data_IF_046418982092
#
_entry.id   IF_046418982092
#
_cell.length_a   1.000
_cell.length_b   1.000
_cell.length_c   1.000
_cell.angle_alpha   90.00
_cell.angle_beta   90.00
_cell.angle_gamma   90.00
#
_symmetry.space_group_name_H-M   'P 1'
#
loop_
_entity.id
_entity.type
_entity.pdbx_description
1 polymer ?
#
# COMPACT_ATOMS: atom_id res chain seq x y z
N UNK A 1 -27.43 36.89 -8.70
CA UNK A 1 -25.68 35.79 -8.53
C UNK A 1 -25.60 34.64 -7.33
N UNK A 2 -25.54 33.66 -8.01
CA UNK A 2 -25.64 32.15 -6.56
C UNK A 2 -25.17 32.69 -5.73
N UNK A 3 -25.25 32.67 -4.81
CA UNK A 3 -24.37 32.90 -3.10
C UNK A 3 -23.56 32.00 -2.75
N UNK A 4 -22.36 31.58 -3.61
CA UNK A 4 -21.64 30.01 -2.19
C UNK A 4 -21.54 29.98 -1.28
N UNK A 5 -22.37 28.13 -1.29
CA UNK A 5 -21.92 28.03 0.32
C UNK A 5 -20.91 27.22 0.38
N UNK A 6 -19.89 27.45 1.67
CA UNK A 6 -18.91 26.47 1.91
C UNK A 6 -19.33 25.58 3.54
N UNK A 7 -19.02 24.29 3.28
CA UNK A 7 -19.22 23.62 4.50
C UNK A 7 -18.05 22.59 4.72
N UNK A 8 -17.87 21.80 5.57
CA UNK A 8 -17.50 20.77 5.98
C UNK A 8 -18.30 19.74 5.63
N UNK A 9 -18.16 18.72 4.78
CA UNK A 9 -18.82 17.30 4.61
C UNK A 9 -18.54 16.53 5.77
N UNK A 10 -20.07 15.82 6.35
CA UNK A 10 -20.14 14.27 7.02
C UNK A 10 -19.14 13.45 6.08
N UNK A 11 -17.67 12.65 7.02
CA UNK A 11 -17.02 12.14 6.43
C UNK A 11 -17.81 10.37 6.47
N UNK A 12 -17.47 9.28 5.95
CA UNK A 12 -18.27 8.35 5.23
C UNK A 12 -19.60 7.83 6.02
N UNK A 13 -20.22 9.19 4.98
CA UNK A 13 -21.78 9.73 4.45
C UNK A 13 -21.83 8.56 3.40
N UNK A 14 -23.34 8.30 3.80
CA UNK A 14 -24.60 7.28 2.78
C UNK A 14 -24.99 8.46 1.93
N UNK A 15 -25.96 7.75 0.61
CA UNK A 15 -26.60 8.27 -0.10
C UNK A 15 -27.50 9.41 0.54
N UNK A 16 -28.40 8.84 1.53
CA UNK A 16 -28.87 9.46 2.27
C UNK A 16 -29.02 11.11 2.64
N UNK A 17 -27.33 11.06 3.08
CA UNK A 17 -26.73 12.38 3.63
C UNK A 17 -26.77 13.04 2.47
N UNK A 18 -26.13 13.00 1.34
CA UNK A 18 -25.87 14.00 -0.13
C UNK A 18 -27.80 13.58 -0.70
N UNK A 19 -28.43 12.95 -0.54
CA UNK A 19 -30.20 13.50 -0.83
C UNK A 19 -30.84 14.60 -0.50
N UNK A 20 -30.46 14.23 0.97
CA UNK A 20 -31.50 15.03 2.02
C UNK A 20 -30.59 16.20 2.87
N UNK A 21 -29.58 16.23 2.61
CA UNK A 21 -28.67 17.51 3.12
C UNK A 21 -28.15 18.34 1.97
N UNK A 22 -26.95 17.43 1.20
CA UNK A 22 -26.17 18.48 -0.29
C UNK A 22 -26.79 18.98 -0.80
N UNK A 23 -28.09 18.11 -1.44
CA UNK A 23 -28.88 18.19 -3.18
C UNK A 23 -29.68 19.73 -2.68
N UNK A 24 -30.66 19.87 -1.48
CA UNK A 24 -30.99 20.82 -1.38
C UNK A 24 -30.18 22.09 -1.28
N UNK A 25 -29.13 22.07 -1.31
CA UNK A 25 -28.18 23.35 -0.86
C UNK A 25 -27.70 23.56 -2.10
N UNK A 26 -27.41 22.33 -2.99
CA UNK A 26 -27.16 22.38 -4.54
C UNK A 26 -28.06 23.10 -5.30
N UNK A 27 -29.58 22.97 -5.05
CA UNK A 27 -30.43 23.43 -6.14
C UNK A 27 -30.92 25.30 -5.33
N UNK A 28 -30.53 25.36 -3.55
CA UNK A 28 -30.70 26.69 -3.32
C UNK A 28 -29.22 27.59 -4.05
N UNK A 29 -28.20 26.80 -3.47
CA UNK A 29 -26.82 28.09 -3.58
C UNK A 29 -26.41 27.75 -5.13
N UNK A 30 -26.47 26.85 -6.19
CA UNK A 30 -26.11 26.59 -6.99
C UNK A 30 -24.60 26.11 -7.05
N UNK A 31 -24.12 26.54 -5.93
CA UNK A 31 -22.34 26.35 -5.96
C UNK A 31 -22.89 26.18 -4.36
N UNK A 32 -21.60 24.73 -3.90
CA UNK A 32 -21.47 24.27 -2.85
C UNK A 32 -20.34 23.70 -2.77
N UNK A 33 -19.16 24.32 -2.14
CA UNK A 33 -17.95 24.17 -1.53
C UNK A 33 -17.97 23.14 -0.13
N UNK A 34 -17.59 21.76 -0.47
CA UNK A 34 -17.29 20.96 0.40
C UNK A 34 -15.66 21.28 0.86
N UNK A 35 -15.81 21.65 1.81
CA UNK A 35 -14.26 22.44 2.14
C UNK A 35 -13.44 21.48 2.94
N UNK A 36 -13.41 19.86 2.96
CA UNK A 36 -12.92 19.07 3.63
C UNK A 36 -12.70 17.83 2.50
N UNK A 37 -11.90 18.28 1.62
CA UNK A 37 -11.76 17.07 0.47
C UNK A 37 -11.65 15.82 0.79
N UNK A 38 -10.83 15.52 2.23
CA UNK A 38 -10.45 14.10 2.87
C UNK A 38 -11.74 13.43 3.40
N UNK A 39 -12.72 14.10 3.09
CA UNK A 39 -13.70 13.54 4.19
C UNK A 39 -14.58 12.32 2.97
N UNK A 40 -14.80 11.17 3.10
CA UNK A 40 -14.97 9.68 2.77
C UNK A 40 -16.74 9.64 2.10
N UNK A 41 -16.80 8.78 1.29
CA UNK A 41 -18.21 8.36 0.87
C UNK A 41 -17.77 6.94 1.94
N UNK A 42 -19.37 6.51 2.41
CA UNK A 42 -19.34 5.28 2.89
C UNK A 42 -18.79 4.25 1.89
N UNK A 43 -18.29 2.95 2.77
CA UNK A 43 -17.39 2.23 1.91
C UNK A 43 -18.40 0.87 1.52
N UNK A 44 -19.72 0.63 2.46
CA UNK A 44 -20.64 -0.40 2.38
C UNK A 44 -21.55 0.29 2.38
N UNK A 45 -22.95 -0.12 2.40
CA UNK A 45 -24.57 -0.06 2.61
C UNK A 45 -24.53 1.07 1.04
N UNK A 46 -24.08 1.07 0.11
CA UNK A 46 -24.60 2.10 -1.32
C UNK A 46 -25.21 1.12 -2.05
N UNK A 47 -26.07 1.74 -3.00
CA UNK A 47 -26.65 0.84 -4.31
C UNK A 47 -25.71 0.54 -4.89
N UNK A 48 -25.75 -1.01 -5.38
CA UNK A 48 -25.13 -1.55 -6.26
C UNK A 48 -24.25 -0.87 -7.47
N UNK A 49 -25.87 0.04 -8.47
CA UNK A 49 -25.51 1.25 -9.06
C UNK A 49 -24.48 2.32 -8.40
N UNK A 50 -23.91 2.73 -7.63
CA UNK A 50 -22.92 3.49 -7.49
C UNK A 50 -21.71 2.89 -7.26
N UNK A 51 -22.04 1.34 -6.57
CA UNK A 51 -20.55 0.56 -6.93
C UNK A 51 -19.80 0.89 -7.97
N UNK A 52 -20.88 0.10 -8.90
CA UNK A 52 -20.83 0.09 -10.04
C UNK A 52 -20.34 1.31 -10.99
N UNK A 53 -20.50 2.13 -10.70
CA UNK A 53 -20.35 3.99 -10.92
C UNK A 53 -18.58 4.02 -10.48
N UNK A 54 -18.39 3.54 -9.16
CA UNK A 54 -17.11 3.91 -8.32
C UNK A 54 -15.82 3.38 -9.23
N UNK A 55 -16.77 1.66 -9.54
CA UNK A 55 -15.74 0.95 -10.43
C UNK A 55 -15.00 1.24 -11.80
N UNK A 56 -16.03 2.08 -12.47
CA UNK A 56 -15.83 2.79 -13.49
C UNK A 56 -14.80 4.00 -13.53
N UNK A 57 -14.81 4.63 -12.32
CA UNK A 57 -14.13 5.64 -12.53
C UNK A 57 -13.12 5.16 -11.55
N UNK A 58 -12.79 4.23 -10.41
CA UNK A 58 -11.53 4.09 -10.32
C UNK A 58 -10.47 3.32 -11.05
N UNK A 59 -11.16 2.30 -11.89
CA UNK A 59 -9.89 1.13 -12.34
C UNK A 59 -10.42 2.04 -14.29
N UNK A 60 -11.17 2.77 -14.27
CA UNK A 60 -10.47 2.73 -15.72
C UNK A 60 -11.05 4.30 -16.41
N UNK A 61 -11.76 5.29 -15.52
CA UNK A 61 -11.54 6.61 -16.42
C UNK A 61 -10.32 7.31 -15.42
N UNK A 62 -10.11 6.90 -14.07
CA UNK A 62 -8.91 7.83 -13.83
C UNK A 62 -7.63 7.17 -14.46
N UNK A 63 -7.02 8.01 -14.99
CA UNK A 63 -5.46 7.57 -15.60
C UNK A 63 -4.46 8.60 -15.73
N UNK A 64 -3.42 8.26 -15.78
CA UNK A 64 -2.18 9.08 -16.12
C UNK A 64 -2.35 9.66 -17.14
N UNK A 65 -1.54 11.07 -16.67
CA UNK A 65 -0.94 11.64 -18.19
C UNK A 65 -0.42 10.75 -19.11
N UNK A 66 -0.15 10.74 -20.26
CA UNK A 66 0.75 9.93 -21.30
C UNK A 66 1.79 9.96 -20.89
N UNK A 67 2.63 10.76 -20.69
CA UNK A 67 4.02 11.07 -20.58
C UNK A 67 4.30 9.76 -19.25
N UNK A 68 3.44 9.86 -18.30
CA UNK A 68 3.11 9.19 -16.90
C UNK A 68 3.37 7.46 -17.84
N UNK A 69 2.29 7.45 -18.00
CA UNK A 69 2.31 5.58 -18.95
C UNK A 69 3.19 5.30 -19.61
N UNK A 70 3.61 6.28 -20.65
CA UNK A 70 4.54 5.86 -21.22
C UNK A 70 5.84 5.33 -21.19
N UNK A 71 6.26 6.05 -19.69
CA UNK A 71 7.21 5.82 -19.30
C UNK A 71 6.83 4.46 -17.99
N UNK A 72 5.98 4.43 -17.68
CA UNK A 72 5.74 3.29 -16.98
C UNK A 72 5.57 1.58 -17.84
N UNK A 73 5.53 2.13 -19.15
CA UNK A 73 5.27 0.81 -19.67
C UNK A 73 6.66 0.77 -20.16
N UNK A 74 7.64 2.01 -20.61
CA UNK A 74 9.05 1.35 -20.28
C UNK A 74 9.77 0.56 -19.47
N UNK A 75 9.66 1.13 -17.80
CA UNK A 75 10.11 0.64 -16.95
C UNK A 75 9.77 -1.37 -16.68
N UNK A 76 8.37 -0.97 -17.56
CA UNK A 76 7.80 -2.40 -17.16
C UNK A 76 8.53 -3.51 -18.82
N UNK A 77 8.65 -2.87 -19.82
CA UNK A 77 9.72 -3.93 -20.59
C UNK A 77 10.92 -4.00 -20.32
N UNK A 78 11.52 -2.97 -19.38
CA UNK A 78 12.94 -3.16 -19.00
C UNK A 78 12.74 -4.04 -18.01
N UNK A 79 11.68 -4.64 -17.11
CA UNK A 79 11.30 -5.28 -16.22
C UNK A 79 11.60 -6.82 -16.65
N UNK A 80 10.42 -7.06 -17.73
CA UNK A 80 10.05 -7.99 -18.36
C UNK A 80 11.25 -8.81 -19.31
N UNK A 81 12.05 -7.96 -19.77
CA UNK A 81 13.23 -8.27 -20.64
C UNK A 81 13.94 -9.06 -20.10
N UNK A 82 13.78 -9.39 -18.50
CA UNK A 82 15.12 -9.88 -17.66
C UNK A 82 14.42 -11.29 -17.10
N UNK A 83 12.94 -11.69 -17.59
CA UNK A 83 12.04 -12.31 -16.91
C UNK A 83 11.09 -11.66 -15.68
N UNK A 84 10.43 -12.52 -14.96
CA UNK A 84 9.48 -12.76 -13.84
C UNK A 84 10.57 -11.70 -13.33
N UNK A 85 9.62 -10.76 -12.55
CA UNK A 85 9.96 -9.88 -11.47
C UNK A 85 8.90 -9.83 -10.30
N UNK A 86 9.83 -9.77 -9.16
CA UNK A 86 8.37 -8.91 -7.81
C UNK A 86 8.40 -7.35 -7.57
N UNK A 87 7.61 -6.98 -7.27
CA UNK A 87 7.69 -5.54 -6.52
C UNK A 87 7.84 -5.65 -4.96
N UNK A 88 8.57 -5.02 -4.64
CA UNK A 88 8.34 -4.74 -2.96
C UNK A 88 8.39 -3.76 -3.06
N UNK A 89 7.32 -3.06 -2.11
CA UNK A 89 6.44 -2.06 -1.52
C UNK A 89 7.44 -1.61 -0.40
N UNK A 90 8.35 -1.16 -0.38
CA UNK A 90 9.37 -1.44 0.98
C UNK A 90 8.67 0.19 1.86
N UNK A 91 8.42 0.07 2.77
CA UNK A 91 7.95 1.06 3.04
C UNK A 91 8.88 1.83 4.16
N UNK A 92 10.03 1.94 4.25
CA UNK A 92 11.29 2.27 5.28
C UNK A 92 11.74 3.90 4.84
N UNK A 93 11.13 4.19 4.67
CA UNK A 93 11.14 5.65 4.78
C UNK A 93 11.50 6.67 6.06
N UNK A 94 12.28 7.64 6.48
CA UNK A 94 12.53 8.47 7.23
C UNK A 94 11.33 9.10 8.14
N UNK A 95 10.39 9.72 6.92
CA UNK A 95 8.77 9.84 7.03
C UNK A 95 8.06 9.47 8.02
N UNK A 96 8.05 7.59 7.23
CA UNK A 96 7.18 6.43 7.88
C UNK A 96 7.75 6.40 9.43
N UNK A 97 9.25 5.84 9.58
CA UNK A 97 9.73 5.30 10.83
C UNK A 97 9.70 6.61 11.66
N UNK A 98 10.09 7.94 11.69
CA UNK A 98 8.97 8.80 12.25
C UNK A 98 8.06 9.02 12.76
N UNK A 99 6.95 8.83 11.94
CA UNK A 99 5.62 9.11 12.33
C UNK A 99 4.86 7.37 13.31
N UNK A 100 5.72 6.56 12.80
CA UNK A 100 5.18 5.03 13.53
C UNK A 100 6.11 4.94 15.17
N UNK A 101 7.28 5.48 14.67
CA UNK A 101 8.24 5.67 15.96
C UNK A 101 8.80 4.01 16.19
N UNK A 102 8.96 3.79 15.11
CA UNK A 102 9.31 2.49 14.87
C UNK A 102 11.16 2.35 14.44
N UNK A 103 12.00 1.93 15.50
CA UNK A 103 13.51 1.89 15.89
C UNK A 103 14.11 1.16 15.84
N UNK A 104 13.39 -0.56 15.46
CA UNK A 104 14.33 -2.11 15.02
C UNK A 104 15.36 -1.85 14.34
N UNK A 105 16.62 -1.91 14.91
CA UNK A 105 17.37 -2.18 14.18
C UNK A 105 18.19 -0.38 13.74
N UNK A 106 17.72 0.64 14.26
CA UNK A 106 18.13 1.55 14.51
C UNK A 106 19.42 1.33 15.10
N UNK A 107 20.69 2.57 14.87
CA UNK A 107 21.49 2.85 16.06
C UNK A 107 20.81 4.28 16.87
N UNK A 108 21.21 4.12 18.22
CA UNK A 108 21.09 5.13 19.09
C UNK A 108 20.50 6.57 18.50
N UNK A 109 21.78 6.84 17.10
CA UNK A 109 21.92 8.17 16.71
C UNK A 109 20.79 8.61 15.77
N UNK A 110 20.16 7.00 15.27
CA UNK A 110 19.07 7.24 14.21
C UNK A 110 17.86 7.42 14.64
N UNK A 111 17.77 6.40 15.78
CA UNK A 111 16.47 6.77 16.64
C UNK A 111 15.92 7.98 17.47
N UNK A 112 17.19 8.57 17.55
CA UNK A 112 17.16 9.98 17.76
C UNK A 112 16.95 10.91 17.02
N UNK A 113 17.05 10.66 15.26
CA UNK A 113 17.16 11.86 14.52
C UNK A 113 15.44 11.67 14.06
N UNK A 114 15.12 10.70 14.01
CA UNK A 114 14.02 10.03 14.28
C UNK A 114 13.06 10.79 14.86
N UNK A 115 12.64 10.87 16.17
CA UNK A 115 12.68 11.21 17.45
C UNK A 115 12.14 12.62 17.29
N UNK A 116 13.14 13.28 16.69
CA UNK A 116 13.20 14.82 16.72
C UNK A 116 12.57 15.21 15.53
N UNK A 117 12.31 14.78 14.00
CA UNK A 117 11.54 15.00 13.48
C UNK A 117 9.90 14.78 13.68
N UNK A 118 9.78 13.73 14.34
CA UNK A 118 8.11 13.10 14.68
C UNK A 118 7.64 14.17 15.93
N UNK A 119 9.03 14.99 16.86
CA UNK A 119 8.29 15.82 17.26
C UNK A 119 8.31 17.82 16.92
N UNK A 120 9.38 17.66 15.78
CA UNK A 120 9.28 18.93 14.37
C UNK A 120 7.55 18.90 13.81
N UNK A 121 7.10 18.45 13.43
CA UNK A 121 5.29 17.93 13.41
C UNK A 121 4.26 18.04 13.84
N UNK A 122 3.75 19.12 14.28
CA UNK A 122 3.04 19.46 15.04
C UNK A 122 1.39 18.71 15.29
N UNK A 123 1.22 18.79 14.03
CA UNK A 123 -0.13 17.90 13.59
C UNK A 123 -0.01 16.24 13.84
N UNK A 124 1.30 15.46 14.15
CA UNK A 124 1.03 14.31 14.20
C UNK A 124 0.80 14.16 16.20
N UNK A 125 0.05 13.46 16.22
CA UNK A 125 -0.68 13.72 17.85
C UNK A 125 0.11 12.58 18.81
N UNK A 126 0.53 11.31 18.31
CA UNK A 126 1.27 10.30 19.23
C UNK A 126 2.80 10.74 19.31
N UNK A 127 3.03 11.28 20.52
CA UNK A 127 4.90 11.68 20.38
C UNK A 127 5.75 10.60 21.25
N UNK A 128 5.21 10.04 22.50
CA UNK A 128 5.75 8.78 22.96
C UNK A 128 5.20 7.55 22.36
N UNK A 129 6.02 6.83 22.13
CA UNK A 129 5.83 6.23 21.85
C UNK A 129 6.78 4.34 22.23
N UNK A 130 6.43 3.35 22.36
CA UNK A 130 7.09 2.50 22.34
C UNK A 130 7.25 1.86 21.25
N UNK A 131 8.42 2.02 20.75
CA UNK A 131 8.70 1.40 18.94
C UNK A 131 8.75 -0.48 19.82
N UNK A 132 9.39 -0.96 20.72
CA UNK A 132 8.93 -2.63 20.25
C UNK A 132 7.69 -3.46 20.54
N UNK A 133 6.62 -2.66 21.23
CA UNK A 133 5.60 -2.91 21.38
C UNK A 133 4.91 -2.94 19.96
N UNK A 134 5.30 -1.31 19.44
CA UNK A 134 4.65 -1.63 18.10
C UNK A 134 4.99 -2.33 17.25
N UNK A 135 6.15 -3.19 17.22
CA UNK A 135 7.09 -3.72 16.37
C UNK A 135 6.36 -4.63 16.87
N UNK A 136 6.09 -5.74 17.85
CA UNK A 136 5.41 -6.87 18.42
C UNK A 136 4.11 -6.75 17.72
N UNK A 137 3.69 -6.05 17.99
CA UNK A 137 1.91 -5.88 17.17
C UNK A 137 1.68 -5.84 15.94
N UNK A 138 2.96 -5.56 15.66
CA UNK A 138 2.67 -5.46 13.77
C UNK A 138 2.48 -4.30 13.49
N UNK A 139 2.55 -3.30 13.68
CA UNK A 139 2.20 -1.79 13.55
C UNK A 139 3.54 -0.68 13.09
N UNK A 140 4.76 -1.58 12.66
CA UNK A 140 5.64 -1.18 12.47
C UNK A 140 6.05 -1.71 10.55
N UNK A 141 6.80 -1.10 10.08
CA UNK A 141 6.92 -1.75 8.81
C UNK A 141 8.43 -2.57 8.79
N UNK A 142 8.44 -3.31 8.05
CA UNK A 142 9.77 -4.47 8.29
C UNK A 142 10.55 -4.05 7.62
N UNK A 143 11.80 -4.22 8.51
CA UNK A 143 12.93 -4.06 8.22
C UNK A 143 13.85 -4.53 6.93
N UNK A 144 14.62 -4.02 6.21
CA UNK A 144 14.69 -4.48 4.44
C UNK A 144 15.68 -6.40 5.13
N UNK A 145 15.92 -6.25 6.70
CA UNK A 145 16.97 -7.48 6.97
C UNK A 145 15.63 -8.40 6.55
N UNK A 146 14.60 -7.78 7.95
CA UNK A 146 13.64 -8.95 8.44
C UNK A 146 12.62 -9.37 7.05
N UNK A 147 12.61 -8.13 5.72
CA UNK A 147 12.02 -8.57 4.61
C UNK A 147 12.86 -9.73 3.85
N UNK A 148 14.24 -9.36 3.73
CA UNK A 148 15.17 -10.89 3.09
C UNK A 148 14.82 -11.73 3.44
N UNK A 149 14.73 -12.28 5.20
CA UNK A 149 14.39 -13.42 5.89
C UNK A 149 12.84 -14.02 5.20
N UNK A 150 11.82 -12.90 5.14
CA UNK A 150 10.67 -13.40 4.60
C UNK A 150 10.35 -13.66 3.26
N UNK A 151 11.40 -13.29 2.25
CA UNK A 151 11.23 -13.64 1.11
C UNK A 151 11.56 -14.83 0.67
N UNK A 152 12.67 -15.17 1.87
CA UNK A 152 13.63 -16.22 1.37
C UNK A 152 12.45 -17.51 2.25
N UNK A 153 11.86 -17.32 3.05
CA UNK A 153 11.13 -18.22 3.54
C UNK A 153 9.48 -18.32 2.65
N UNK A 154 9.15 -17.27 2.35
CA UNK A 154 7.97 -17.23 1.59
C UNK A 154 8.36 -17.90 -0.22
N UNK A 155 9.93 -18.87 -0.29
CA UNK A 155 10.28 -19.17 -1.85
C UNK A 155 10.42 -18.71 -2.59
N UNK A 156 10.66 -16.73 -2.36
CA UNK A 156 10.97 -16.33 -3.61
C UNK A 156 12.44 -16.39 -4.37
N UNK A 157 12.59 -17.18 -5.77
CA UNK A 157 13.64 -17.23 -5.87
C UNK A 157 14.44 -15.86 -6.00
N UNK A 158 15.88 -16.87 -6.01
CA UNK A 158 16.82 -15.81 -5.77
C UNK A 158 17.21 -14.62 -6.89
N UNK A 159 16.89 -15.61 -8.41
CA UNK A 159 17.43 -15.43 -9.39
C UNK A 159 15.99 -13.79 -10.00
N UNK A 160 15.27 -13.78 -9.30
CA UNK A 160 14.28 -13.13 -9.50
C UNK A 160 14.44 -11.59 -9.54
N UNK A 161 14.33 -10.57 -10.50
CA UNK A 161 14.42 -9.06 -10.14
C UNK A 161 13.27 -8.75 -9.13
N UNK A 162 13.95 -7.99 -7.95
CA UNK A 162 13.65 -7.42 -6.90
C UNK A 162 13.32 -5.83 -7.46
N UNK A 163 12.45 -5.08 -7.67
CA UNK A 163 11.70 -3.65 -8.10
C UNK A 163 11.73 -3.22 -6.82
N UNK A 164 12.29 -2.07 -6.38
CA UNK A 164 11.87 -1.08 -4.98
C UNK A 164 10.80 -0.27 -5.44
N UNK A 165 9.72 -0.40 -4.95
CA UNK A 165 8.73 0.77 -4.61
C UNK A 165 8.49 1.13 -3.93
N UNK A 166 9.62 2.27 -3.70
CA UNK A 166 9.87 3.15 -2.00
C UNK A 166 10.70 4.44 -2.90
N UNK A 167 10.16 5.38 -1.68
CA UNK A 167 11.08 6.43 -1.58
C UNK A 167 12.84 6.05 -0.85
N UNK A 168 13.29 7.25 -0.45
CA UNK A 168 14.46 6.63 -0.16
C UNK A 168 14.53 5.92 1.07
N UNK A 169 14.88 4.39 1.06
CA UNK A 169 15.63 3.63 2.44
C UNK A 169 16.20 4.66 3.43
N UNK A 170 15.74 4.70 4.65
CA UNK A 170 15.85 5.16 5.63
C UNK A 170 17.86 4.56 5.98
N UNK A 171 18.62 5.04 6.14
CA UNK A 171 20.10 4.45 6.55
C UNK A 171 20.51 3.51 5.10
N UNK A 172 19.95 3.84 3.47
CA UNK A 172 20.87 3.88 2.57
C UNK A 172 21.28 2.30 2.63
N UNK A 173 22.27 2.44 2.05
CA UNK A 173 22.99 0.45 1.42
C UNK A 173 23.15 -0.13 2.91
N UNK A 174 24.04 0.39 3.77
CA UNK A 174 23.84 -0.13 4.86
C UNK A 174 22.41 -1.16 5.44
N UNK A 175 21.55 -0.28 5.30
CA UNK A 175 19.98 -1.30 5.58
C UNK A 175 20.15 -1.65 4.71
N UNK A 176 20.28 -1.51 3.93
CA UNK A 176 19.34 -2.81 2.18
C UNK A 176 20.42 -3.85 2.21
N UNK A 177 21.40 -3.84 3.03
CA UNK A 177 22.79 -5.04 2.45
C UNK A 177 22.34 -6.30 2.36
N UNK A 178 21.32 -6.60 3.45
CA UNK A 178 20.78 -7.92 3.83
C UNK A 178 19.89 -8.39 2.78
N UNK A 179 19.67 -7.44 2.22
CA UNK A 179 18.27 -7.79 1.02
C UNK A 179 19.01 -7.96 -0.17
N UNK A 180 19.90 -7.15 -0.51
CA UNK A 180 21.09 -7.12 -1.49
C UNK A 180 21.75 -8.46 -1.71
N UNK A 181 22.26 -9.00 -0.82
CA UNK A 181 23.08 -9.89 -0.46
C UNK A 181 21.99 -11.41 -0.92
N UNK A 182 21.16 -11.16 -0.11
CA UNK A 182 19.97 -12.93 -0.45
C UNK A 182 19.61 -12.06 -1.64
N UNK A 183 19.18 -11.28 -2.86
CA UNK A 183 19.05 -11.18 -4.01
C UNK A 183 19.76 -10.74 -4.66
N UNK A 184 20.49 -10.88 -5.42
CA UNK A 184 21.67 -9.71 -6.48
C UNK A 184 20.70 -8.74 -7.20
N UNK A 185 19.66 -9.48 -7.74
CA UNK A 185 18.91 -8.19 -8.64
C UNK A 185 18.05 -7.66 -8.33
N UNK A 186 17.84 -6.65 -7.01
CA UNK A 186 17.95 -5.69 -6.32
C UNK A 186 17.97 -4.15 -7.42
N UNK A 187 16.40 -3.92 -8.03
CA UNK A 187 16.29 -2.55 -9.19
C UNK A 187 16.00 -1.70 -8.44
N UNK A 188 15.32 -0.65 -9.22
CA UNK A 188 14.95 1.07 -8.99
C UNK A 188 14.42 1.42 -10.20
N UNK A 189 13.51 2.06 -10.40
CA UNK A 189 13.32 2.91 -11.15
C UNK A 189 14.30 3.91 -12.28
N UNK A 190 15.45 4.33 -10.92
CA UNK A 190 16.10 4.98 -11.21
C UNK A 190 17.61 4.69 -11.48
N UNK A 191 17.59 2.99 -11.16
CA UNK A 191 18.96 2.18 -12.24
C UNK A 191 18.46 1.83 -13.50
N UNK A 192 17.34 2.25 -13.50
CA UNK A 192 16.71 0.77 -14.88
C UNK A 192 16.31 1.92 -15.96
N UNK A 193 15.99 3.30 -16.16
CA UNK A 193 15.71 4.44 -16.96
C UNK A 193 16.11 5.81 -16.13
N UNK A 194 17.69 5.82 -16.00
CA UNK A 194 17.95 7.49 -15.14
C UNK A 194 17.86 8.17 -16.34
N UNK A 195 17.73 8.44 -17.25
CA UNK A 195 17.78 9.61 -17.86
C UNK A 195 16.07 10.32 -17.82
N UNK A 196 14.59 9.46 -18.33
CA UNK A 196 13.91 9.17 -18.35
C UNK A 196 13.64 9.96 -17.39
N UNK A 197 13.86 9.12 -15.83
CA UNK A 197 13.38 9.01 -14.69
C UNK A 197 13.50 10.24 -14.46
N UNK A 198 14.51 10.99 -14.71
CA UNK A 198 14.97 11.99 -14.28
C UNK A 198 14.67 13.27 -14.46
N UNK A 199 13.47 13.47 -15.60
CA UNK A 199 12.75 14.44 -15.57
C UNK A 199 11.77 14.68 -14.52
N UNK A 200 11.60 13.58 -13.96
CA UNK A 200 10.16 13.21 -13.07
C UNK A 200 10.67 13.26 -11.02
N UNK A 201 12.24 13.46 -11.28
CA UNK A 201 12.78 13.54 -9.71
C UNK A 201 12.55 14.38 -8.89
N UNK A 202 11.56 15.66 -9.17
CA UNK A 202 11.10 16.43 -8.57
C UNK A 202 9.71 16.41 -7.91
N UNK A 203 9.47 15.20 -8.90
CA UNK A 203 7.77 15.53 -8.37
C UNK A 203 7.41 13.63 -7.83
N UNK A 204 7.27 13.75 -6.76
CA UNK A 204 6.89 13.04 -5.76
C UNK A 204 5.97 12.17 -6.22
N UNK A 205 5.05 12.56 -6.13
CA UNK A 205 3.69 11.69 -6.50
C UNK A 205 3.20 11.33 -8.37
N UNK A 206 4.48 12.07 -9.03
CA UNK A 206 4.71 11.17 -10.49
C UNK A 206 5.63 9.90 -10.24
N UNK A 207 6.62 10.26 -9.47
CA UNK A 207 7.34 9.25 -8.71
C UNK A 207 6.72 7.69 -8.25
N UNK A 208 5.56 8.08 -7.18
CA UNK A 208 4.39 7.32 -6.77
C UNK A 208 3.68 6.69 -8.10
N UNK A 209 3.34 7.24 -9.25
CA UNK A 209 2.14 6.92 -9.73
C UNK A 209 3.29 5.91 -10.73
N UNK A 210 5.03 6.16 -11.25
CA UNK A 210 5.41 5.13 -11.68
C UNK A 210 5.70 3.88 -10.82
N UNK A 211 5.98 3.68 -9.59
CA UNK A 211 5.56 3.25 -9.17
C UNK A 211 4.61 1.95 -9.03
N UNK A 212 3.67 2.83 -8.72
CA UNK A 212 2.21 1.87 -9.13
C UNK A 212 2.09 1.22 -10.68
N UNK A 213 2.12 1.84 -11.94
CA UNK A 213 2.19 1.06 -12.71
C UNK A 213 3.15 -0.06 -12.93
N UNK A 214 4.51 0.28 -12.28
CA UNK A 214 5.03 -1.04 -12.09
C UNK A 214 4.49 -2.14 -11.14
N UNK A 215 4.04 -1.66 -10.23
CA UNK A 215 3.51 -2.95 -8.86
C UNK A 215 1.99 -3.20 -9.96
N UNK A 216 1.26 -2.91 -10.49
CA UNK A 216 0.61 -3.65 -11.41
C UNK A 216 0.79 -4.57 -12.20
N UNK A 217 1.93 -4.07 -12.86
CA UNK A 217 2.61 -5.80 -13.86
C UNK A 217 3.06 -6.21 -13.43
N UNK A 218 3.55 -6.23 -12.36
CA UNK A 218 4.48 -7.22 -11.34
C UNK A 218 3.82 -8.61 -11.05
N UNK A 219 4.55 -9.88 -11.57
CA UNK A 219 4.51 -11.51 -10.84
C UNK A 219 3.79 -11.68 -9.50
N UNK A 220 4.47 -10.48 -8.63
CA UNK A 220 4.22 -10.68 -7.34
C UNK A 220 4.59 -9.26 -7.05
N UNK A 221 3.31 -8.99 -6.08
CA UNK A 221 3.64 -7.66 -5.20
C UNK A 221 3.43 -8.08 -3.82
N UNK A 222 4.36 -7.20 -2.85
CA UNK A 222 4.61 -7.33 -1.40
C UNK A 222 4.65 -5.89 -1.07
N UNK A 223 3.95 -5.67 -0.09
CA UNK A 223 3.90 -4.31 0.64
C UNK A 223 4.50 -5.01 2.05
N UNK A 224 5.51 -4.35 2.46
CA UNK A 224 6.18 -4.52 3.93
C UNK A 224 5.51 -3.66 5.22
N UNK A 225 4.52 -2.54 4.36
CA UNK A 225 3.52 -1.82 5.85
C UNK A 225 2.00 -1.59 4.98
N UNK A 226 1.57 -2.09 6.37
CA UNK A 226 0.21 -0.93 5.38
C UNK A 226 -0.40 0.65 4.72
N UNK A 227 -0.72 1.01 4.07
CA UNK A 227 -0.17 2.36 3.26
C UNK A 227 -1.20 2.31 2.38
N UNK A 228 -1.75 4.24 1.97
CA UNK A 228 -2.33 4.22 0.96
C UNK A 228 -2.33 3.74 -0.56
N UNK A 229 -1.14 3.61 -0.34
CA UNK A 229 -0.08 2.94 -1.92
C UNK A 229 -0.22 1.77 -2.31
N UNK A 230 -0.39 0.35 -1.05
CA UNK A 230 -0.34 -0.88 -1.01
C UNK A 230 -1.99 -0.98 -1.38
N UNK A 231 -2.45 -0.36 -0.25
CA UNK A 231 -4.23 -1.05 -0.80
C UNK A 231 -4.88 -0.40 -1.80
N UNK A 232 -4.63 0.79 -2.30
CA UNK A 232 -4.59 1.04 -4.16
C UNK A 232 -4.37 -0.21 -4.94
N UNK A 233 -2.81 -0.50 -5.17
CA UNK A 233 -2.33 -1.38 -5.24
C UNK A 233 -3.07 -3.00 -5.80
N UNK A 234 -3.39 -3.33 -4.21
CA UNK A 234 -4.14 -4.26 -3.91
C UNK A 234 -5.88 -4.84 -5.03
N UNK A 235 -6.23 -3.76 -4.57
CA UNK A 235 -7.57 -3.46 -4.97
C UNK A 235 -7.42 -3.49 -6.66
N UNK A 236 -6.53 -2.90 -7.35
CA UNK A 236 -6.49 -2.55 -8.87
C UNK A 236 -5.92 -4.37 -8.76
N UNK A 237 -4.95 -4.68 -8.33
CA UNK A 237 -4.03 -6.22 -8.89
C UNK A 237 -5.64 -7.09 -8.57
N UNK A 238 -6.78 -7.33 -7.55
CA UNK A 238 -8.02 -7.92 -7.45
C UNK A 238 -8.53 -7.47 -8.56
N UNK A 239 -9.09 -6.08 -9.05
CA UNK A 239 -10.05 -6.07 -10.29
C UNK A 239 -9.24 -6.50 -11.90
N UNK A 240 -8.15 -6.74 -11.74
CA UNK A 240 -7.29 -7.34 -13.00
C UNK A 240 -7.50 -8.76 -12.64
N UNK A 241 -8.05 -8.88 -12.52
CA UNK A 241 -8.08 -10.45 -11.65
C UNK A 241 -7.05 -11.01 -11.36
N UNK A 242 -7.48 -10.98 -9.59
CA UNK A 242 -6.95 -11.31 -8.70
C UNK A 242 -5.76 -11.67 -8.74
N UNK A 243 -4.44 -10.85 -9.71
CA UNK A 243 -2.88 -10.42 -9.55
C UNK A 243 -2.40 -10.58 -8.05
N UNK A 244 -1.44 -12.09 -8.63
CA UNK A 244 -0.66 -12.40 -6.62
C UNK A 244 -0.49 -11.27 -6.17
N UNK A 245 -0.74 -11.19 -4.55
CA UNK A 245 -0.57 -10.06 -3.66
C UNK A 245 -0.50 -10.84 -2.44
N UNK A 246 1.08 -10.83 -2.09
CA UNK A 246 1.30 -11.27 -0.81
C UNK A 246 1.35 -10.36 0.46
N UNK A 247 -0.48 -10.38 0.96
CA UNK A 247 -0.28 -9.72 2.11
C UNK A 247 0.82 -9.95 3.60
N UNK A 248 1.62 -9.40 3.72
CA UNK A 248 2.42 -9.67 5.22
C UNK A 248 1.14 -9.70 6.17
N UNK A 249 1.35 -10.76 7.23
CA UNK A 249 0.54 -10.82 8.63
C UNK A 249 2.33 -10.36 9.29
N UNK A 250 2.44 -8.78 9.59
CA UNK A 250 3.73 -8.56 10.18
C UNK A 250 3.49 -8.63 11.60
N UNK A 251 2.75 -8.87 12.01
CA UNK A 251 2.89 -9.39 13.92
C UNK A 251 2.71 -10.78 13.61
N UNK A 252 2.55 -12.08 13.03
CA UNK A 252 3.40 -13.34 12.89
C UNK A 252 4.62 -13.23 12.36
N UNK A 253 4.74 -12.55 11.59
CA UNK A 253 6.26 -12.76 11.25
C UNK A 253 7.03 -11.82 12.11
N UNK A 254 6.59 -10.49 12.93
CA UNK A 254 7.60 -10.45 13.88
C UNK A 254 8.30 -11.62 14.96
N UNK A 255 7.20 -12.02 15.29
CA UNK A 255 6.92 -13.22 16.23
C UNK A 255 7.94 -14.36 15.49
N UNK A 256 7.83 -14.63 14.30
CA UNK A 256 8.31 -15.80 13.68
C UNK A 256 10.15 -15.35 13.51
N UNK A 257 10.19 -14.23 13.18
CA UNK A 257 11.73 -13.62 12.79
C UNK A 257 12.95 -13.45 14.51
N UNK A 258 11.84 -13.20 15.35
CA UNK A 258 12.54 -13.60 16.88
C UNK A 258 12.81 -14.83 17.33
N UNK A 259 11.41 -15.57 17.20
CA UNK A 259 12.01 -17.53 17.68
C UNK A 259 13.12 -17.47 16.76
N UNK A 260 13.11 -17.32 14.95
CA UNK A 260 13.96 -17.65 14.57
C UNK A 260 15.91 -17.35 14.93
N UNK A 261 15.75 -15.82 15.01
CA UNK A 261 16.96 -15.07 15.50
C UNK A 261 18.06 -15.48 17.00
N UNK A 262 16.61 -15.51 18.17
CA UNK A 262 16.78 -16.39 18.98
C UNK A 262 17.52 -17.51 19.35
N UNK A 263 17.18 -18.26 18.13
CA UNK A 263 17.41 -19.79 17.59
C UNK A 263 16.65 -20.61 18.22
N UNK A 264 15.31 -20.47 18.89
CA UNK A 264 13.91 -21.08 19.21
C UNK A 264 13.24 -22.28 18.14
N UNK A 265 13.78 -21.32 17.01
CA UNK A 265 12.77 -21.77 15.42
C UNK A 265 14.46 -22.18 14.59
N UNK A 266 14.55 -23.43 14.05
CA UNK A 266 14.94 -23.86 12.79
C UNK A 266 14.67 -23.04 11.89
N UNK A 267 15.52 -22.99 10.59
CA UNK A 267 14.77 -22.37 9.33
C UNK A 267 13.97 -22.88 8.98
N UNK A 268 14.00 -24.85 8.73
CA UNK A 268 12.98 -25.07 8.08
C UNK A 268 11.60 -24.91 8.98
N UNK A 269 11.19 -24.75 9.91
CA UNK A 269 10.55 -24.50 10.76
C UNK A 269 9.59 -23.17 10.18
N UNK A 270 10.84 -22.06 10.31
CA UNK A 270 10.40 -20.79 9.99
C UNK A 270 9.38 -20.65 8.74
N UNK A 271 10.32 -21.11 8.20
CA UNK A 271 9.85 -21.13 6.46
C UNK A 271 8.59 -21.66 6.54
N UNK A 272 8.45 -22.59 6.86
CA UNK A 272 6.98 -23.36 6.96
C UNK A 272 5.79 -22.67 7.61
N UNK A 273 6.25 -22.29 8.94
CA UNK A 273 5.36 -21.39 9.32
C UNK A 273 4.84 -19.84 8.77
N UNK A 274 5.60 -19.38 7.95
CA UNK A 274 5.65 -18.09 7.33
C UNK A 274 5.12 -18.70 6.30
N UNK A 275 5.32 -20.04 5.45
CA UNK A 275 4.10 -19.81 4.08
C UNK A 275 2.59 -20.52 4.44
N UNK A 276 2.60 -21.44 5.63
CA UNK A 276 1.77 -21.93 6.32
C UNK A 276 0.35 -20.06 6.62
N UNK A 277 1.06 -19.21 7.72
CA UNK A 277 0.44 -18.03 7.93
C UNK A 277 -0.19 -17.12 6.48
N UNK A 278 0.77 -17.77 5.27
CA UNK A 278 -0.05 -16.36 4.15
C UNK A 278 -0.40 -17.34 2.95
N UNK A 279 -0.89 -18.17 3.49
CA UNK A 279 -1.79 -19.51 2.45
C UNK A 279 -3.35 -18.38 1.45
N UNK A 280 -3.76 -18.18 2.52
CA UNK A 280 -5.04 -17.53 2.18
C UNK A 280 -4.78 -15.93 2.32
N UNK A 281 -3.92 -15.36 1.82
CA UNK A 281 -2.94 -13.84 2.03
C UNK A 281 -2.45 -13.75 0.30
N UNK A 282 -2.55 -13.98 -0.47
CA UNK A 282 -2.38 -14.36 -1.66
C UNK A 282 -3.35 -13.22 -3.08
N UNK A 283 -3.65 -12.39 -2.29
CA UNK A 283 -5.11 -12.09 -3.63
C UNK A 283 -6.20 -12.35 -3.59
N UNK A 284 -6.48 -13.65 -3.41
CA UNK A 284 -8.31 -14.24 -3.46
C UNK A 284 -9.05 -13.32 -2.92
N UNK A 285 -10.30 -14.03 -4.26
CA UNK A 285 -11.51 -13.41 -3.47
C UNK A 285 -12.00 -13.25 -2.28
N UNK A 286 -12.16 -11.97 -1.68
CA UNK A 286 -12.81 -11.68 -0.47
C UNK A 286 -13.77 -10.61 -0.11
N UNK A 287 -14.65 -11.03 0.06
CA UNK A 287 -15.70 -9.89 0.34
C UNK A 287 -15.37 -8.58 1.61
N UNK A 288 -15.95 -7.54 1.30
CA UNK A 288 -15.22 -6.15 1.75
C UNK A 288 -15.89 -6.35 3.47
N UNK A 289 -14.56 -6.43 4.35
CA UNK A 289 -14.88 -6.48 5.48
C UNK A 289 -16.07 -5.09 6.04
N UNK A 290 -17.41 -5.38 6.78
CA UNK A 290 -18.03 -4.38 7.28
C UNK A 290 -18.09 -4.18 9.17
N UNK A 291 -17.47 -3.37 9.67
CA UNK A 291 -17.67 -3.31 11.11
C UNK A 291 -18.58 -2.10 11.44
N UNK A 292 -19.70 -2.70 12.29
CA UNK A 292 -21.14 -2.13 12.77
C UNK A 292 -20.60 -0.46 13.39
N UNK A 293 -20.76 0.41 12.92
CA UNK A 293 -21.04 2.20 13.16
C UNK A 293 -19.25 2.27 13.67
N UNK A 294 -18.51 1.55 12.30
CA UNK A 294 -16.97 1.93 12.57
C UNK A 294 -16.82 2.13 11.40
N UNK A 295 -17.16 2.78 10.47
CA UNK A 295 -17.00 2.61 8.71
C UNK A 295 -15.52 3.09 8.76
N UNK A 296 -14.69 3.94 9.18
CA UNK A 296 -13.05 3.79 9.46
C UNK A 296 -12.52 2.56 9.40
N UNK A 297 -12.53 1.49 9.78
CA UNK A 297 -11.95 0.14 10.46
C UNK A 297 -12.50 -0.78 9.44
N UNK A 298 -13.69 -0.25 8.34
CA UNK A 298 -13.73 -0.98 7.34
C UNK A 298 -13.19 -1.27 6.07
N UNK A 299 -12.74 -1.85 5.58
CA UNK A 299 -11.69 -2.09 4.01
C UNK A 299 -12.42 -0.80 3.25
N UNK A 300 -11.49 -0.34 2.32
CA UNK A 300 -11.88 0.84 1.66
C UNK A 300 -12.43 0.02 0.50
N UNK A 301 -13.30 0.48 -0.29
CA UNK A 301 -13.75 0.32 -1.82
C UNK A 301 -12.58 -0.32 -2.30
N UNK A 302 -11.25 0.92 -2.81
CA UNK A 302 -10.62 0.95 -3.83
C UNK A 302 -9.35 -0.24 -3.54
N UNK A 303 -9.63 -0.50 -2.53
CA UNK A 303 -8.65 -1.60 -2.09
C UNK A 303 -9.40 -3.14 -1.99
N UNK A 304 -10.65 -3.11 -1.90
CA UNK A 304 -11.18 -4.51 -2.00
C UNK A 304 -12.77 -3.75 -2.77
N UNK A 305 -12.75 -4.26 -3.97
CA UNK A 305 -13.58 -3.58 -4.85
C UNK A 305 -14.58 -4.74 -5.53
N UNK A 306 -14.73 -5.54 -4.43
CA UNK A 306 -16.09 -6.87 -4.98
C UNK A 306 -16.95 -6.57 -5.53
N UNK A 307 -17.45 -5.20 -5.49
CA UNK A 307 -18.71 -5.62 -6.54
C UNK A 307 -18.38 -5.23 -7.84
N UNK A 308 -16.81 -4.42 -8.13
CA UNK A 308 -16.94 -4.54 -9.32
C UNK A 308 -16.30 -6.10 -10.11
N UNK A 309 -16.33 -6.78 -9.16
CA UNK A 309 -15.62 -8.51 -9.51
C UNK A 309 -16.90 -9.17 -10.01
N UNK A 310 -16.61 -10.07 -11.00
CA UNK A 310 -17.40 -10.85 -11.47
C UNK A 310 -18.00 -11.84 -10.52
N UNK A 311 -19.12 -12.15 -9.57
CA UNK A 311 -19.29 -12.82 -8.30
C UNK A 311 -18.77 -14.48 -9.06
N UNK A 312 -18.51 -15.45 -7.99
CA UNK A 312 -18.75 -16.75 -8.28
C UNK A 312 -19.93 -16.97 -8.49
N UNK A 313 -21.43 -16.98 -7.79
CA UNK A 313 -22.41 -16.83 -8.30
C UNK A 313 -22.62 -16.43 -9.42
N UNK A 314 -22.03 -15.76 -10.29
CA UNK A 314 -22.45 -15.32 -11.77
C UNK A 314 -21.79 -16.78 -12.94
N UNK A 315 -21.10 -17.42 -12.48
CA UNK A 315 -20.27 -18.27 -12.59
C UNK A 315 -21.21 -19.54 -13.20
N UNK A 316 -22.20 -19.80 -11.95
CA UNK A 316 -23.01 -20.68 -11.98
C UNK A 316 -24.30 -21.10 -12.49
N UNK A 317 -24.55 -19.73 -13.21
CA UNK A 317 -25.65 -19.09 -13.92
C UNK A 317 -25.48 -18.93 -15.42
N UNK A 318 -24.56 -19.64 -16.05
CA UNK A 318 -23.81 -19.65 -17.48
C UNK A 318 -23.83 -21.17 -17.56
#
# INVERSE_FOLDING_TARGET
MGSLRSLPPVSWSDIGYYRRQILPLVKKYKVVHLNRTDARLANNGLPVEMQRLRCRVNYNALRFTPEIEDLGRRLVRALRRNGPFVVLHLRYEMDMLAFSGCTHGCSSMEAQELTKMRYAYPWWKEKVIDSDAKRKDGLCPLTPEETALVLQALGIDRGYQIYIAAGEIYGGQRRMAALTSAYPNVVRKETLLPWEVGLFQNHSSQMAALDYMVSLESDVFIPTYDGNMAKVVEGHRRYLGFRKTVLLDRRRIVELVDEYRNGTLRWTDFSSAVMASHTSRMGEPSRRQTVPDRPKEEDYFYANPHECLHQPEDVSAL
#
